data_IF_797439229200
#
_entry.id   IF_797439229200
#
_cell.length_a   1.000
_cell.length_b   1.000
_cell.length_c   1.000
_cell.angle_alpha   90.00
_cell.angle_beta   90.00
_cell.angle_gamma   90.00
#
_symmetry.space_group_name_H-M   'P 1'
#
loop_
_entity.id
_entity.type
_entity.pdbx_description
1 polymer ?
#
# COMPACT_ATOMS: atom_id res chain seq x y z
N UNK A 1 -3.52 19.85 35.59
CA UNK A 1 -4.49 19.97 35.01
C UNK A 1 -4.66 21.17 34.42
N UNK A 2 -4.54 21.13 33.19
CA UNK A 2 -4.68 21.93 32.05
C UNK A 2 -5.56 21.44 30.74
N UNK A 3 -7.10 21.43 30.90
CA UNK A 3 -7.92 21.09 29.82
C UNK A 3 -7.45 21.45 28.44
N UNK A 4 -7.55 20.92 27.54
CA UNK A 4 -7.26 21.42 26.03
C UNK A 4 -7.94 23.12 25.93
N UNK A 5 -6.81 23.69 25.43
CA UNK A 5 -7.55 24.85 24.52
C UNK A 5 -7.96 24.64 22.95
N UNK A 6 -9.08 23.58 23.36
CA UNK A 6 -9.81 23.65 22.09
C UNK A 6 -11.68 23.39 22.86
N UNK A 7 -12.11 24.86 21.97
CA UNK A 7 -13.38 24.52 22.99
C UNK A 7 -14.13 22.96 22.18
N UNK A 8 -14.80 22.71 23.54
CA UNK A 8 -15.75 21.42 22.59
C UNK A 8 -15.31 20.04 23.16
N UNK A 9 -13.34 20.27 23.24
CA UNK A 9 -12.59 19.02 23.79
C UNK A 9 -13.42 18.54 25.04
N UNK A 10 -14.33 17.90 25.19
CA UNK A 10 -15.00 16.76 25.96
C UNK A 10 -14.53 15.38 26.24
N UNK A 11 -13.47 15.06 25.98
CA UNK A 11 -12.35 13.82 25.94
C UNK A 11 -11.79 13.49 27.44
N UNK A 12 -11.82 12.09 27.32
CA UNK A 12 -10.66 11.78 28.55
C UNK A 12 -9.30 11.34 27.73
N UNK A 13 -8.17 10.75 28.51
CA UNK A 13 -7.15 10.10 28.07
C UNK A 13 -7.16 8.71 27.55
N UNK A 14 -8.65 8.09 27.81
CA UNK A 14 -8.84 6.26 27.97
C UNK A 14 -9.24 7.20 26.14
N UNK A 15 -10.56 7.84 26.01
CA UNK A 15 -10.58 7.90 24.92
C UNK A 15 -9.84 8.42 23.24
N UNK A 16 -9.21 9.17 24.30
CA UNK A 16 -7.75 9.43 22.96
C UNK A 16 -6.78 7.97 22.68
N UNK A 17 -6.63 7.60 23.61
CA UNK A 17 -6.17 6.07 23.72
C UNK A 17 -6.63 5.03 22.92
N UNK A 18 -7.56 5.38 22.78
CA UNK A 18 -8.61 3.97 21.99
C UNK A 18 -8.49 4.79 20.68
N UNK A 19 -8.57 6.60 20.26
CA UNK A 19 -8.52 6.95 18.91
C UNK A 19 -7.56 6.36 18.30
N UNK A 20 -6.21 6.94 18.97
CA UNK A 20 -4.99 6.52 18.46
C UNK A 20 -4.68 5.53 18.20
N UNK A 21 -5.42 4.00 19.20
CA UNK A 21 -5.11 2.16 19.15
C UNK A 21 -5.21 2.62 17.67
N UNK A 22 -6.89 2.77 17.18
CA UNK A 22 -7.62 2.93 15.89
C UNK A 22 -6.93 3.04 14.60
N UNK A 23 -6.73 4.52 14.84
CA UNK A 23 -5.89 5.32 13.96
C UNK A 23 -4.57 4.67 13.41
N UNK A 24 -3.45 3.87 14.62
CA UNK A 24 -2.41 2.83 14.63
C UNK A 24 -2.55 2.11 13.60
N UNK A 25 -4.11 1.21 13.60
CA UNK A 25 -4.38 0.34 13.31
C UNK A 25 -4.63 0.52 11.78
N UNK A 26 -4.58 1.64 11.30
CA UNK A 26 -5.35 2.00 10.18
C UNK A 26 -4.00 1.61 9.33
N UNK A 27 -2.92 1.51 10.25
CA UNK A 27 -1.95 1.71 8.67
C UNK A 27 -1.69 -0.17 8.46
N UNK A 28 -2.61 -0.82 8.58
CA UNK A 28 -2.35 -2.06 7.82
C UNK A 28 -3.08 -1.91 6.64
N UNK A 29 -3.84 -0.71 6.09
CA UNK A 29 -4.43 -0.33 4.76
C UNK A 29 -2.88 -0.01 3.98
N UNK A 30 -2.61 1.05 3.78
CA UNK A 30 -0.86 0.94 3.03
C UNK A 30 -0.46 -0.16 2.73
N UNK A 31 0.00 -0.98 3.87
CA UNK A 31 0.75 -2.63 3.73
C UNK A 31 0.06 -3.23 3.00
N UNK A 32 -1.33 -3.33 3.10
CA UNK A 32 -2.38 -3.75 1.92
C UNK A 32 -1.79 -3.71 0.92
N UNK A 33 -1.69 -2.26 0.56
CA UNK A 33 -1.94 -1.67 -0.69
C UNK A 33 -0.66 -1.97 -1.26
N UNK A 34 0.60 -2.00 -0.50
CA UNK A 34 2.24 -2.40 -1.18
C UNK A 34 1.80 -3.75 -1.41
N UNK A 35 1.08 -4.74 -0.45
CA UNK A 35 1.45 -5.92 -0.61
C UNK A 35 0.58 -6.53 -2.00
N UNK A 36 -0.53 -6.31 -2.60
CA UNK A 36 -1.08 -5.85 -3.64
C UNK A 36 0.02 -5.83 -4.74
N UNK A 37 0.32 -4.86 -4.62
CA UNK A 37 1.31 -4.20 -6.10
C UNK A 37 2.34 -5.34 -5.80
N UNK A 38 2.87 -6.13 -5.16
CA UNK A 38 3.76 -7.05 -4.57
C UNK A 38 3.19 -8.69 -5.47
N UNK A 39 2.10 -9.04 -5.04
CA UNK A 39 1.45 -10.02 -5.77
C UNK A 39 1.53 -9.72 -7.20
N UNK A 40 0.55 -8.83 -7.59
CA UNK A 40 0.50 -8.19 -8.88
C UNK A 40 1.92 -8.38 -10.02
N UNK A 41 3.09 -8.04 -8.79
CA UNK A 41 4.58 -7.93 -9.55
C UNK A 41 4.88 -9.27 -9.96
N UNK A 42 4.63 -10.38 -9.08
CA UNK A 42 4.82 -11.48 -8.92
C UNK A 42 4.34 -12.40 -10.00
N UNK A 43 3.65 -12.04 -9.97
CA UNK A 43 1.98 -13.12 -10.64
C UNK A 43 2.78 -12.68 -12.44
N UNK A 44 3.02 -11.23 -12.56
CA UNK A 44 3.24 -11.14 -13.99
C UNK A 44 4.25 -10.76 -14.52
N UNK A 45 5.35 -11.02 -13.75
CA UNK A 45 7.06 -10.73 -13.78
C UNK A 45 7.82 -12.65 -13.67
N UNK A 46 7.18 -13.27 -12.66
CA UNK A 46 8.06 -14.23 -12.17
C UNK A 46 6.75 -15.58 -12.03
N UNK A 47 5.79 -15.33 -13.16
CA UNK A 47 4.43 -16.49 -13.51
C UNK A 47 4.37 -17.56 -11.93
N UNK A 48 4.06 -16.47 -10.86
CA UNK A 48 4.09 -17.65 -9.95
C UNK A 48 2.83 -18.46 -9.60
N UNK A 49 2.67 -19.36 -9.47
CA UNK A 49 1.50 -20.51 -9.27
C UNK A 49 0.31 -19.71 -8.30
N UNK A 50 -1.06 -19.97 -8.23
CA UNK A 50 -2.10 -19.55 -7.48
C UNK A 50 -1.67 -20.43 -6.07
N UNK A 51 -1.33 -21.10 -6.19
CA UNK A 51 -0.34 -22.54 -4.93
C UNK A 51 0.63 -21.48 -3.78
N UNK A 52 1.49 -20.84 -4.77
CA UNK A 52 2.89 -20.12 -4.11
C UNK A 52 1.79 -18.67 -3.41
N UNK A 53 1.36 -18.09 -4.62
CA UNK A 53 0.29 -16.81 -4.20
C UNK A 53 -0.52 -16.55 -3.02
N UNK A 54 -1.07 -17.99 -3.04
CA UNK A 54 -1.87 -18.49 -1.39
C UNK A 54 -0.61 -18.65 -0.49
N UNK A 55 0.00 -18.63 -0.23
CA UNK A 55 1.03 -19.44 1.07
C UNK A 55 1.82 -18.43 1.10
N UNK A 56 1.69 -17.57 0.22
CA UNK A 56 2.77 -16.08 0.17
C UNK A 56 1.59 -14.93 1.29
N UNK A 57 0.28 -14.93 0.63
CA UNK A 57 -0.91 -13.84 0.55
C UNK A 57 -0.86 -14.76 2.57
N UNK A 58 -1.10 -15.81 2.64
CA UNK A 58 -1.27 -16.13 3.87
C UNK A 58 0.22 -15.87 5.45
N UNK A 59 1.19 -15.38 4.90
CA UNK A 59 2.41 -15.21 5.74
C UNK A 59 2.56 -13.77 5.95
N UNK A 60 1.65 -12.47 4.70
CA UNK A 60 1.65 -11.39 4.47
C UNK A 60 0.38 -10.68 5.45
N UNK A 61 -0.92 -11.33 5.24
CA UNK A 61 -1.83 -11.11 6.20
C UNK A 61 -1.56 -11.13 7.15
N UNK A 62 -0.73 -12.39 8.09
CA UNK A 62 -0.58 -12.79 9.33
C UNK A 62 0.83 -11.66 9.60
N UNK A 63 1.54 -11.40 8.86
CA UNK A 63 2.49 -10.28 8.85
C UNK A 63 2.22 -8.73 8.95
N UNK A 64 0.95 -8.38 8.31
CA UNK A 64 0.27 -6.93 8.71
C UNK A 64 -0.76 -7.01 9.86
N UNK A 65 -1.04 -8.06 10.08
CA UNK A 65 -2.17 -7.96 11.32
C UNK A 65 -1.44 -8.03 12.34
N UNK A 66 -0.16 -8.97 12.64
CA UNK A 66 0.77 -8.94 13.79
C UNK A 66 1.24 -7.79 13.94
N UNK A 67 2.01 -7.29 13.00
CA UNK A 67 2.41 -5.26 12.75
C UNK A 67 1.60 -4.79 12.67
N UNK A 68 0.20 -4.27 12.72
CA UNK A 68 -0.08 -3.18 12.98
C UNK A 68 -1.04 -3.26 14.51
N UNK A 69 -1.30 -4.61 14.63
CA UNK A 69 -2.17 -4.53 16.51
C UNK A 69 -0.58 -4.28 16.95
N UNK A 70 0.41 -5.22 17.02
CA UNK A 70 1.72 -5.22 17.79
C UNK A 70 2.52 -3.73 18.02
N UNK A 71 2.17 -2.82 16.94
CA UNK A 71 2.59 -1.75 17.09
C UNK A 71 1.78 -1.02 17.90
N UNK A 72 0.26 -1.33 17.65
CA UNK A 72 -1.14 -0.38 18.26
C UNK A 72 -0.91 -0.81 19.47
N UNK A 73 -0.59 -1.76 20.20
CA UNK A 73 -0.64 -2.07 21.25
C UNK A 73 0.55 -1.78 22.72
N UNK A 74 1.93 -1.90 21.83
CA UNK A 74 3.11 -1.66 22.07
C UNK A 74 3.43 -0.14 22.51
N UNK A 75 2.49 1.02 21.62
CA UNK A 75 2.33 2.28 21.87
C UNK A 75 1.49 2.39 23.42
N UNK A 76 0.68 1.62 23.55
CA UNK A 76 -0.46 2.00 24.61
C UNK A 76 0.25 1.92 25.88
N UNK A 77 1.49 1.35 26.60
CA UNK A 77 2.05 1.33 28.06
C UNK A 77 3.27 2.31 27.81
N UNK A 78 3.96 1.97 26.66
CA UNK A 78 4.69 3.64 26.55
C UNK A 78 3.58 5.35 26.73
N UNK A 79 1.96 5.18 26.62
CA UNK A 79 1.68 6.23 26.83
C UNK A 79 1.67 7.05 25.42
N UNK A 80 1.88 7.07 24.54
CA UNK A 80 2.55 7.48 22.75
C UNK A 80 1.27 8.56 22.60
N UNK A 81 0.38 8.03 22.53
CA UNK A 81 -1.12 8.33 21.66
C UNK A 81 -1.74 9.67 22.42
N UNK A 82 -1.30 10.55 22.85
CA UNK A 82 -1.23 12.26 22.91
C UNK A 82 -2.39 13.18 21.87
N UNK A 83 -3.09 14.01 22.15
CA UNK A 83 -4.44 14.55 21.57
C UNK A 83 -2.86 16.09 21.06
N UNK A 84 -3.54 15.98 19.46
CA UNK A 84 -3.20 16.81 18.14
C UNK A 84 -4.45 17.27 18.16
N UNK A 85 -4.31 19.00 18.69
CA UNK A 85 -5.64 19.39 17.84
C UNK A 85 -6.92 18.62 17.86
N UNK A 86 -7.60 17.96 17.12
CA UNK A 86 -8.96 17.41 17.28
C UNK A 86 -8.67 15.55 17.13
N UNK A 87 -7.47 15.16 16.63
CA UNK A 87 -7.50 13.70 16.58
C UNK A 87 -5.70 13.19 17.76
N UNK A 88 -6.05 12.15 18.21
CA UNK A 88 -5.40 11.67 18.89
C UNK A 88 -4.18 10.92 18.29
N UNK A 89 -2.57 11.16 18.45
CA UNK A 89 -1.46 10.78 17.59
C UNK A 89 -0.17 10.43 18.40
N UNK A 90 0.80 9.87 17.72
CA UNK A 90 1.80 9.69 18.45
C UNK A 90 2.81 10.82 18.76
N UNK A 91 2.26 11.91 19.59
CA UNK A 91 3.17 12.66 19.88
C UNK A 91 3.15 12.94 21.53
N UNK A 92 4.36 13.71 22.33
CA UNK A 92 4.99 13.96 23.50
C UNK A 92 3.64 14.62 24.15
N UNK A 93 3.44 14.50 25.05
CA UNK A 93 2.77 16.06 25.71
C UNK A 93 3.20 16.14 27.13
N UNK A 94 3.29 17.80 27.60
CA UNK A 94 3.07 18.35 26.57
C UNK A 94 3.53 18.64 25.20
N UNK A 95 2.83 19.59 24.55
CA UNK A 95 3.29 19.63 22.75
C UNK A 95 4.85 20.06 23.06
N UNK A 96 5.83 19.38 21.96
CA UNK A 96 7.27 20.15 21.98
C UNK A 96 7.92 19.72 23.26
N UNK A 97 7.45 18.98 24.13
CA UNK A 97 8.49 18.42 25.40
C UNK A 97 9.55 17.35 24.64
N UNK A 98 10.60 17.26 25.36
CA UNK A 98 11.36 16.36 24.96
C UNK A 98 12.11 16.39 23.57
N UNK A 99 12.33 15.22 23.42
CA UNK A 99 13.08 15.24 22.10
C UNK A 99 12.36 14.83 21.08
N UNK A 100 10.85 15.19 20.75
CA UNK A 100 9.38 15.47 20.05
C UNK A 100 9.49 16.58 18.89
N UNK A 101 10.60 17.51 19.21
CA UNK A 101 10.51 18.27 18.17
C UNK A 101 11.71 18.87 17.72
N UNK A 102 12.26 18.98 16.61
CA UNK A 102 13.25 20.11 16.10
C UNK A 102 13.93 20.81 16.91
N UNK A 103 13.02 21.36 17.94
CA UNK A 103 13.79 22.13 18.98
C UNK A 103 13.79 21.30 19.85
N UNK A 104 15.07 21.75 20.14
CA UNK A 104 15.92 21.20 21.64
C UNK A 104 15.03 21.97 22.91
N UNK A 105 14.11 21.67 23.34
CA UNK A 105 13.02 22.20 24.46
C UNK A 105 13.67 21.26 25.84
N UNK A 106 14.34 21.96 26.73
CA UNK A 106 14.57 20.90 27.42
C UNK A 106 13.70 20.63 28.92
N UNK A 107 12.56 20.55 28.37
CA UNK A 107 11.36 20.05 29.05
C UNK A 107 11.06 19.26 29.23
N UNK A 108 10.80 18.41 30.72
CA UNK A 108 10.30 16.77 30.36
C UNK A 108 9.17 16.86 30.29
N UNK A 109 9.00 15.27 29.54
CA UNK A 109 7.83 14.90 29.10
C UNK A 109 7.11 14.43 30.47
N UNK A 110 5.54 14.31 30.56
CA UNK A 110 4.75 13.80 31.54
C UNK A 110 4.44 12.77 30.38
N UNK A 111 4.24 12.48 29.41
CA UNK A 111 3.72 11.54 28.80
C UNK A 111 4.37 11.43 27.27
N UNK A 112 5.06 10.09 26.31
CA UNK A 112 5.34 10.19 25.30
C UNK A 112 6.77 10.40 25.16
N UNK A 113 7.60 10.26 25.74
CA UNK A 113 9.38 9.88 25.49
C UNK A 113 9.45 9.29 24.14
N UNK A 114 10.45 10.38 23.82
CA UNK A 114 11.23 10.01 22.58
C UNK A 114 9.60 9.98 21.11
N UNK A 115 8.41 9.93 21.25
CA UNK A 115 7.10 9.99 20.31
C UNK A 115 7.56 10.51 19.19
N UNK A 116 8.61 11.31 18.49
CA UNK A 116 8.56 11.63 17.08
C UNK A 116 9.67 10.23 16.54
N UNK A 117 10.35 9.98 17.55
CA UNK A 117 11.37 8.59 16.82
C UNK A 117 10.22 7.55 16.62
N UNK A 118 9.41 7.08 17.18
CA UNK A 118 8.66 6.29 16.95
C UNK A 118 7.20 6.62 16.15
N UNK A 119 6.90 7.99 16.01
CA UNK A 119 6.12 8.23 15.26
C UNK A 119 6.34 7.99 13.64
N UNK A 120 7.59 8.51 13.65
CA UNK A 120 8.58 7.95 12.08
C UNK A 120 8.80 6.70 11.76
N UNK A 121 9.23 5.99 12.62
CA UNK A 121 9.68 4.55 13.20
C UNK A 121 8.97 3.40 12.72
N UNK A 122 7.69 3.46 13.32
CA UNK A 122 6.62 3.09 13.64
C UNK A 122 5.38 3.23 12.02
N UNK A 123 4.94 4.45 12.13
CA UNK A 123 4.08 4.71 11.10
C UNK A 123 4.81 5.76 9.87
N UNK A 124 5.63 6.76 10.09
CA UNK A 124 5.99 7.32 8.69
C UNK A 124 7.36 6.46 7.80
N UNK A 125 7.62 6.00 8.48
CA UNK A 125 8.63 4.65 8.05
C UNK A 125 8.56 3.50 6.78
N UNK A 126 7.32 2.87 7.93
CA UNK A 126 6.43 1.76 6.80
C UNK A 126 5.36 2.29 5.56
N UNK A 127 5.13 3.58 5.91
CA UNK A 127 4.02 3.95 4.68
C UNK A 127 4.96 4.21 3.56
N UNK A 128 6.35 5.30 3.96
CA UNK A 128 7.27 6.23 2.74
C UNK A 128 7.80 4.45 2.08
N UNK A 129 8.34 3.64 2.75
CA UNK A 129 8.23 2.33 2.22
C UNK A 129 7.66 1.70 1.31
N UNK A 130 6.17 1.03 1.84
CA UNK A 130 5.21 0.99 1.32
C UNK A 130 5.01 1.96 -0.48
N UNK A 131 4.69 3.06 -0.48
CA UNK A 131 4.71 4.51 -1.03
C UNK A 131 6.12 3.74 -2.42
N UNK A 132 7.32 3.94 -1.97
CA UNK A 132 8.38 3.59 -3.16
C UNK A 132 8.27 2.24 -3.65
N UNK A 133 8.04 0.96 -2.44
CA UNK A 133 7.72 -0.32 -3.15
C UNK A 133 6.66 -0.20 -4.21
N UNK A 134 5.80 0.16 -4.14
CA UNK A 134 4.41 0.31 -5.20
C UNK A 134 4.80 0.98 -6.47
N UNK A 135 5.31 2.57 -5.84
CA UNK A 135 5.93 2.68 -7.68
C UNK A 135 6.74 1.57 -8.57
N UNK A 136 7.85 1.68 -7.71
CA UNK A 136 8.87 0.49 -8.52
C UNK A 136 8.17 -1.05 -8.78
N UNK A 137 6.95 -1.25 -8.31
CA UNK A 137 5.98 -2.64 -8.92
C UNK A 137 5.25 -1.88 -9.89
N UNK A 138 5.00 -0.74 -9.84
CA UNK A 138 4.06 -0.23 -10.85
C UNK A 138 4.59 -0.18 -11.93
N UNK A 139 5.99 0.73 -11.58
CA UNK A 139 6.96 1.16 -12.94
C UNK A 139 7.27 -0.32 -13.90
N UNK A 140 7.60 -1.12 -12.97
CA UNK A 140 8.32 -2.51 -13.49
C UNK A 140 7.02 -3.26 -14.44
N UNK A 141 5.94 -3.71 -13.46
CA UNK A 141 4.51 -4.27 -14.71
C UNK A 141 4.39 -3.31 -15.09
N UNK A 142 4.74 -1.86 -15.81
CA UNK A 142 3.96 -0.77 -17.03
C UNK A 142 4.96 -1.12 -17.95
N UNK A 143 5.97 -1.10 -17.34
CA UNK A 143 7.46 -1.47 -18.57
C UNK A 143 7.14 -2.97 -19.24
N UNK A 144 6.47 -4.06 -18.09
CA UNK A 144 6.57 -5.60 -19.23
C UNK A 144 5.42 -5.66 -20.12
N UNK A 145 3.79 -5.01 -19.37
CA UNK A 145 3.14 -4.65 -20.36
C UNK A 145 2.93 -3.64 -21.49
N UNK A 146 4.04 -2.87 -21.33
CA UNK A 146 3.93 -2.20 -22.81
C UNK A 146 4.41 -2.76 -23.62
N UNK A 147 5.42 -3.80 -23.04
CA UNK A 147 6.34 -4.78 -24.50
C UNK A 147 5.78 -5.50 -24.90
N UNK A 148 4.42 -6.27 -23.78
CA UNK A 148 4.06 -7.49 -23.99
C UNK A 148 2.53 -6.86 -24.73
N UNK A 149 2.06 -5.74 -25.02
CA UNK A 149 1.33 -5.12 -25.38
C UNK A 149 1.59 -4.74 -26.99
N UNK A 150 2.76 -4.47 -27.63
CA UNK A 150 2.98 -4.42 -28.30
C UNK A 150 3.40 -5.28 -29.66
N UNK A 151 3.75 -6.90 -28.90
CA UNK A 151 3.64 -8.34 -29.53
C UNK A 151 2.30 -8.44 -29.60
N UNK A 152 1.46 -8.84 -28.77
CA UNK A 152 -0.24 -8.70 -28.89
C UNK A 152 -0.69 -8.04 -30.17
N UNK A 153 -0.41 -6.59 -30.42
CA UNK A 153 -1.03 -6.25 -31.68
C UNK A 153 -0.37 -7.02 -32.87
N UNK A 154 1.11 -6.96 -32.61
CA UNK A 154 1.33 -7.93 -34.12
C UNK A 154 0.87 -9.03 -34.21
N UNK A 155 0.83 -10.07 -33.55
CA UNK A 155 -0.14 -11.35 -33.68
C UNK A 155 -1.34 -11.17 -33.97
N UNK A 156 -2.47 -10.05 -33.37
CA UNK A 156 -3.81 -9.75 -34.00
C UNK A 156 -3.76 -9.40 -35.43
N UNK A 157 -2.23 -8.31 -35.84
CA UNK A 157 -2.69 -7.94 -37.29
C UNK A 157 -2.35 -9.50 -38.27
N UNK A 158 -1.41 -10.45 -37.94
CA UNK A 158 -0.89 -11.17 -38.68
C UNK A 158 -1.84 -12.02 -38.68
N UNK A 159 -2.47 -12.48 -37.66
CA UNK A 159 -3.79 -13.33 -37.95
C UNK A 159 -5.35 -13.07 -38.51
N UNK A 160 -5.41 -11.64 -38.96
CA UNK A 160 -6.52 -10.79 -39.62
C UNK A 160 -6.03 -10.87 -40.82
N UNK A 161 -4.63 -10.80 -41.25
CA UNK A 161 -3.66 -10.97 -42.35
C UNK A 161 -4.24 -12.37 -43.42
N UNK A 162 -3.45 -13.07 -42.44
CA UNK A 162 -3.99 -14.80 -42.74
C UNK A 162 -5.15 -14.81 -43.07
N UNK A 163 -6.59 -14.88 -42.32
CA UNK A 163 -7.79 -14.74 -42.57
C UNK A 163 -8.06 -14.46 -44.29
N UNK A 164 -7.74 -13.07 -44.62
CA UNK A 164 -7.62 -12.65 -45.82
C UNK A 164 -7.20 -13.46 -46.76
N UNK A 165 -5.76 -13.70 -46.73
CA UNK A 165 -5.55 -14.13 -47.98
C UNK A 165 -5.99 -15.69 -48.17
N UNK A 166 -6.74 -16.28 -46.91
CA UNK A 166 -7.29 -17.66 -47.04
C UNK A 166 -8.66 -17.36 -47.76
N UNK A 167 -9.33 -16.32 -47.71
CA UNK A 167 -10.65 -16.01 -48.31
C UNK A 167 -10.57 -15.40 -49.69
N UNK A 168 -9.30 -14.86 -50.06
CA UNK A 168 -8.93 -14.98 -51.15
C UNK A 168 -8.51 -15.99 -52.05
N UNK A 169 -8.00 -17.01 -51.55
CA UNK A 169 -7.91 -17.96 -52.27
C UNK A 169 -9.29 -19.12 -52.46
N UNK A 170 -9.97 -18.93 -51.55
CA UNK A 170 -10.96 -19.84 -51.87
C UNK A 170 -12.14 -18.64 -52.87
N UNK A 171 -11.95 -17.62 -53.06
CA UNK A 171 -12.42 -16.86 -54.14
C UNK A 171 -12.13 -17.05 -55.32
N UNK A 172 -10.60 -17.75 -55.58
CA UNK A 172 -10.35 -17.25 -56.88
C UNK A 172 -10.70 -18.85 -57.33
N UNK A 173 -10.64 -19.93 -56.58
CA UNK A 173 -10.85 -21.31 -56.75
C UNK A 173 -12.25 -21.43 -56.98
N UNK A 174 -13.28 -21.19 -56.81
CA UNK A 174 -14.85 -21.02 -57.03
C UNK A 174 -14.85 -20.11 -58.20
N UNK A 175 -14.32 -19.29 -59.06
CA UNK A 175 -14.51 -18.66 -59.76
C UNK A 175 -13.56 -19.57 -61.39
N UNK A 176 -12.86 -20.13 -61.06
CA UNK A 176 -12.25 -20.88 -61.98
C UNK A 176 -13.48 -22.48 -62.48
N UNK A 177 -13.81 -22.78 -61.10
CA UNK A 177 -14.63 -23.57 -61.51
C UNK A 177 -15.72 -23.37 -62.18
N UNK A 178 -16.14 -22.31 -62.09
CA UNK A 178 -17.51 -21.83 -63.01
C UNK A 178 -16.71 -21.12 -64.27
N UNK A 179 -15.81 -21.12 -65.05
CA UNK A 179 -15.62 -20.47 -66.33
C UNK A 179 -15.52 -22.34 -66.93
N UNK A 180 -15.27 -23.30 -66.33
CA UNK A 180 -15.10 -24.67 -67.04
C UNK A 180 -16.85 -25.16 -67.37
N UNK A 181 -17.54 -24.93 -66.88
CA UNK A 181 -18.72 -24.98 -67.48
C UNK A 181 -19.14 -23.99 -68.68
#
# INVERSE_FOLDING_TARGET
VTRGTIAYAVGNQATCNFQGFLLQLAIGAPLYNCSLALCYLLTIMYDWSNDRLALMGRWVHMFIISFSVGTSILLLPLGQYNQITQVCWIIGYPSGCGNSSNIRSNIPCVRGNWSWNYGILLFYGPLWLCIVLTIIAMANIYLVLRATHTRMQRYSTQALNAMESNGTKIGNTTSEDRKSS
#
